data_IF_375110786511
#
_entry.id   IF_375110786511
#
_cell.length_a   1.000
_cell.length_b   1.000
_cell.length_c   1.000
_cell.angle_alpha   90.00
_cell.angle_beta   90.00
_cell.angle_gamma   90.00
#
_symmetry.space_group_name_H-M   'P 1'
#
loop_
_entity.id
_entity.type
_entity.pdbx_description
1 polymer ?
#
# COMPACT_ATOMS: atom_id res chain seq x y z
N UNK A 1 -9.87 -0.93 -32.31
CA UNK A 1 -9.08 0.07 -31.92
C UNK A 1 -8.82 -0.66 -31.09
N UNK A 2 -7.48 -1.36 -30.61
CA UNK A 2 -6.46 -2.00 -30.10
C UNK A 2 -6.32 -1.57 -29.06
N UNK A 3 -6.16 -1.29 -28.00
CA UNK A 3 -5.12 -0.54 -26.97
C UNK A 3 -3.96 -1.79 -26.60
N UNK A 4 -2.30 -1.42 -27.18
CA UNK A 4 -1.47 -1.79 -26.92
C UNK A 4 -1.14 -2.18 -25.36
N UNK A 5 -1.02 -3.24 -24.82
CA UNK A 5 -0.67 -3.63 -23.94
C UNK A 5 1.02 -3.01 -23.31
N UNK A 6 1.19 -2.37 -21.87
CA UNK A 6 2.23 -1.57 -21.73
C UNK A 6 3.12 -3.03 -21.78
N UNK A 7 4.07 -2.57 -22.41
CA UNK A 7 5.68 -3.69 -22.13
C UNK A 7 6.51 -3.38 -21.30
N UNK A 8 6.39 -2.72 -20.57
CA UNK A 8 7.06 -2.10 -19.23
C UNK A 8 6.41 -3.56 -18.05
N UNK A 9 7.54 -4.30 -18.18
CA UNK A 9 7.68 -5.72 -16.56
C UNK A 9 7.37 -4.50 -15.68
N UNK A 10 6.06 -4.61 -14.61
CA UNK A 10 5.87 -4.17 -13.30
C UNK A 10 6.98 -3.92 -12.44
N UNK A 11 6.81 -2.66 -11.45
CA UNK A 11 8.15 -2.43 -11.32
C UNK A 11 8.49 -3.70 -10.38
N UNK A 12 7.24 -3.91 -9.55
CA UNK A 12 7.80 -5.04 -8.36
C UNK A 12 8.47 -6.59 -9.30
N UNK A 13 8.12 -6.61 -10.45
CA UNK A 13 9.22 -7.74 -11.08
C UNK A 13 10.58 -7.67 -11.37
N UNK A 14 10.91 -5.91 -11.02
CA UNK A 14 12.45 -5.28 -11.29
C UNK A 14 13.10 -5.12 -9.69
N UNK A 15 12.27 -5.25 -8.95
CA UNK A 15 12.55 -4.73 -7.50
C UNK A 15 12.15 -4.57 -6.84
N UNK A 16 12.22 -3.94 -4.93
CA UNK A 16 11.31 -3.08 -4.17
C UNK A 16 11.35 -1.65 -4.85
N UNK A 17 9.57 -1.26 -4.66
CA UNK A 17 9.76 0.13 -4.95
C UNK A 17 9.61 0.79 -3.68
N UNK A 18 9.61 2.14 -4.17
CA UNK A 18 10.03 3.39 -3.09
C UNK A 18 8.60 3.59 -2.91
N UNK A 19 8.01 4.60 -1.99
CA UNK A 19 7.04 5.92 -2.25
C UNK A 19 6.26 5.75 -0.63
N UNK A 20 5.36 6.56 -0.79
CA UNK A 20 4.91 6.25 0.71
C UNK A 20 3.65 4.75 1.72
N UNK A 21 3.56 4.83 2.70
CA UNK A 21 2.56 4.28 3.40
C UNK A 21 2.18 4.67 4.44
N UNK A 22 0.79 4.72 3.85
CA UNK A 22 -0.39 5.38 5.60
C UNK A 22 -0.94 4.15 6.43
N UNK A 23 -1.38 4.00 6.57
CA UNK A 23 -2.82 3.04 7.65
C UNK A 23 -4.34 3.78 7.45
N UNK A 24 -4.93 2.77 7.29
CA UNK A 24 -6.34 2.56 7.18
C UNK A 24 -6.99 1.80 7.99
N UNK A 25 -8.40 1.97 8.64
CA UNK A 25 -9.53 0.85 9.60
C UNK A 25 -9.96 0.13 7.95
N UNK A 26 -10.59 -1.10 8.42
CA UNK A 26 -10.99 -1.79 7.85
C UNK A 26 -11.05 -3.38 9.12
N UNK A 27 -12.59 -3.93 8.44
CA UNK A 27 -13.08 -5.28 9.25
C UNK A 27 -13.22 -4.94 10.94
N UNK A 28 -13.08 -5.70 12.06
CA UNK A 28 -13.62 -5.50 13.05
C UNK A 28 -12.32 -4.13 13.59
N UNK A 29 -13.17 -3.12 14.48
CA UNK A 29 -12.36 -2.71 15.59
C UNK A 29 -11.07 -2.98 16.28
N UNK A 30 -9.94 -2.07 16.09
CA UNK A 30 -8.52 -1.68 16.80
C UNK A 30 -8.50 -0.75 16.95
N UNK A 31 -7.38 -0.75 17.96
CA UNK A 31 -6.50 0.80 18.30
C UNK A 31 -7.75 2.10 17.71
N UNK A 32 -7.64 2.88 17.36
CA UNK A 32 -8.22 4.01 17.02
C UNK A 32 -9.75 3.83 16.11
N UNK A 33 -9.63 2.67 15.36
CA UNK A 33 -10.52 2.29 14.45
C UNK A 33 -12.31 1.67 15.02
N UNK A 34 -13.01 2.08 14.32
CA UNK A 34 -14.21 1.82 14.70
C UNK A 34 -14.72 0.40 13.50
N UNK A 35 -15.88 -0.39 14.40
CA UNK A 35 -16.23 -1.77 13.15
C UNK A 35 -16.58 -1.23 11.42
N UNK A 36 -15.81 -1.54 10.21
CA UNK A 36 -16.22 -0.94 9.11
C UNK A 36 -15.95 -1.95 7.84
N UNK A 37 -16.30 -1.92 7.10
CA UNK A 37 -16.48 -3.26 5.71
C UNK A 37 -14.58 -3.74 5.46
N UNK A 38 -14.97 -5.03 5.26
CA UNK A 38 -13.73 -5.93 5.12
C UNK A 38 -13.25 -5.55 4.03
N UNK A 39 -13.10 -5.11 3.37
CA UNK A 39 -12.05 -4.50 2.30
C UNK A 39 -12.76 -5.62 1.10
N UNK A 40 -12.35 -4.83 -0.17
CA UNK A 40 -12.76 -5.43 -1.54
C UNK A 40 -12.23 -7.06 -1.39
N UNK A 41 -11.22 -7.78 -0.78
CA UNK A 41 -10.98 -8.91 -0.32
C UNK A 41 -11.77 -10.13 0.20
N UNK A 42 -12.48 -8.75 1.08
CA UNK A 42 -13.87 -9.58 2.37
C UNK A 42 -13.14 -9.98 3.38
N UNK A 43 -11.56 -9.98 3.57
CA UNK A 43 -10.93 -10.18 4.32
C UNK A 43 -10.23 -10.03 6.01
N UNK A 44 -10.25 -7.94 5.32
CA UNK A 44 -9.39 -7.11 5.74
C UNK A 44 -10.08 -7.12 7.44
N UNK A 45 -8.72 -6.89 8.47
CA UNK A 45 -9.40 -6.75 9.35
C UNK A 45 -8.12 -5.97 10.17
N UNK A 46 -8.60 -4.51 11.33
CA UNK A 46 -7.61 -3.74 11.15
C UNK A 46 -6.67 -5.01 12.42
N UNK A 47 -7.00 -5.16 13.30
CA UNK A 47 -5.99 -5.72 14.25
C UNK A 47 -5.03 -7.22 13.77
N UNK A 48 -5.58 -7.28 12.36
CA UNK A 48 -4.55 -8.09 11.22
C UNK A 48 -3.20 -7.66 10.98
N UNK A 49 -2.06 -8.90 10.82
CA UNK A 49 -1.03 -7.76 9.44
C UNK A 49 -1.48 -7.84 8.21
N UNK A 50 -2.04 -6.78 7.30
CA UNK A 50 -2.91 -6.90 6.36
C UNK A 50 -2.21 -5.50 5.43
N UNK A 51 -2.63 -5.40 4.25
CA UNK A 51 -2.91 -4.56 3.46
C UNK A 51 -3.43 -4.09 2.36
N UNK A 52 -3.91 -2.61 1.93
CA UNK A 52 -4.40 -2.43 0.67
C UNK A 52 -3.21 -2.21 -0.64
N UNK A 53 -3.99 -2.84 -1.50
CA UNK A 53 -2.98 -2.81 -2.33
C UNK A 53 -3.70 -2.16 -3.80
N UNK A 54 -3.01 -1.23 -4.89
CA UNK A 54 -3.67 -0.48 -5.84
C UNK A 54 -3.89 -1.71 -7.15
N UNK A 55 -2.99 -2.71 -7.19
CA UNK A 55 -3.24 -3.70 -8.35
C UNK A 55 -3.52 -4.96 -7.99
N UNK A 56 -4.52 -4.58 -7.15
CA UNK A 56 -5.04 -6.44 -6.89
C UNK A 56 -6.17 -6.88 -7.51
N UNK A 57 -6.59 -6.47 -8.20
CA UNK A 57 -8.20 -6.82 -8.94
C UNK A 57 -8.03 -5.73 -10.20
N UNK A 58 -8.86 -5.86 -11.18
CA UNK A 58 -8.97 -4.56 -12.73
C UNK A 58 -9.80 -4.16 -11.98
N UNK A 59 -10.85 -4.04 -10.98
CA UNK A 59 -11.25 -3.37 -10.48
C UNK A 59 -10.42 -2.67 -9.41
N UNK A 60 -10.06 -3.15 -8.76
CA UNK A 60 -8.95 -2.14 -7.70
C UNK A 60 -8.09 -1.26 -8.74
N UNK A 61 -7.26 -1.55 -9.91
CA UNK A 61 -6.77 -0.46 -10.48
C UNK A 61 -7.62 0.49 -11.62
N UNK A 62 -8.87 0.30 -11.89
CA UNK A 62 -9.46 1.18 -12.86
C UNK A 62 -9.79 2.11 -11.61
N UNK A 63 -9.71 2.17 -10.26
CA UNK A 63 -9.79 3.44 -9.57
C UNK A 63 -8.72 3.82 -8.76
N UNK A 64 -7.75 2.92 -8.64
CA UNK A 64 -6.25 3.53 -7.68
C UNK A 64 -5.35 3.86 -8.91
N UNK A 65 -5.16 3.13 -9.94
CA UNK A 65 -4.46 4.67 -11.08
C UNK A 65 -2.71 4.48 -10.61
N UNK A 66 -1.92 3.95 -9.94
CA UNK A 66 -0.44 4.61 -10.18
C UNK A 66 0.51 5.17 -11.38
N UNK A 67 -0.47 3.81 -12.37
CA UNK A 67 0.27 4.88 -13.70
C UNK A 67 -0.02 6.10 -13.68
N UNK A 68 -0.97 6.88 -13.22
CA UNK A 68 -0.95 8.30 -13.53
C UNK A 68 -0.18 8.78 -12.83
N UNK A 69 0.62 8.82 -11.88
CA UNK A 69 1.45 9.01 -11.31
C UNK A 69 2.95 8.97 -11.60
N UNK A 70 2.79 8.24 -12.57
CA UNK A 70 4.21 7.32 -13.49
C UNK A 70 4.41 6.02 -12.58
N UNK A 71 3.77 5.45 -11.65
CA UNK A 71 4.37 4.46 -10.93
C UNK A 71 3.72 3.17 -11.65
N UNK A 72 4.87 2.14 -11.81
CA UNK A 72 3.71 0.68 -12.15
C UNK A 72 4.16 -0.08 -11.00
N UNK A 73 3.19 -0.71 -10.77
CA UNK A 73 2.58 -1.81 -9.55
C UNK A 73 2.69 -2.95 -10.01
N UNK A 74 3.24 -3.97 -9.81
CA UNK A 74 2.72 -5.53 -10.01
C UNK A 74 1.23 -5.90 -9.68
N UNK A 75 0.52 -6.83 -10.86
CA UNK A 75 -0.31 -7.19 -10.22
C UNK A 75 -0.26 -8.60 -9.18
N UNK A 76 -0.82 -8.48 -8.36
CA UNK A 76 -0.63 -9.12 -6.82
C UNK A 76 -2.15 -9.01 -6.50
N UNK A 77 -2.94 -10.39 -6.29
CA UNK A 77 -4.53 -10.68 -5.81
C UNK A 77 -4.34 -10.66 -4.40
N UNK A 78 -5.83 -10.92 -3.46
CA UNK A 78 -5.59 -11.22 -2.47
C UNK A 78 -4.71 -12.26 -1.66
N UNK A 79 -4.52 -11.99 -0.49
CA UNK A 79 -3.75 -12.96 -0.16
C UNK A 79 -2.33 -13.31 -0.22
N UNK A 80 -1.70 -12.50 -0.93
CA UNK A 80 -0.22 -12.08 -1.78
C UNK A 80 0.19 -11.52 -0.69
N UNK A 81 1.65 -11.61 -0.34
CA UNK A 81 2.42 -11.37 0.81
C UNK A 81 3.53 -9.89 0.28
N UNK A 82 3.53 -8.81 0.71
CA UNK A 82 4.74 -7.99 0.54
C UNK A 82 5.22 -7.79 2.20
N UNK A 83 6.66 -7.55 2.38
CA UNK A 83 7.11 -6.86 2.66
C UNK A 83 7.23 -5.29 2.86
N UNK A 84 7.33 -4.54 4.09
CA UNK A 84 6.92 -2.97 3.88
C UNK A 84 7.82 -2.21 4.62
N UNK A 85 8.93 -2.05 4.24
CA UNK A 85 10.46 -1.58 5.24
C UNK A 85 10.11 0.21 5.61
N UNK A 86 9.98 0.93 6.64
CA UNK A 86 10.12 2.09 6.45
C UNK A 86 11.78 3.05 6.50
N UNK A 87 11.80 3.58 5.67
CA UNK A 87 12.69 3.93 5.19
C UNK A 87 13.27 5.15 6.24
N UNK A 88 12.70 5.48 7.34
CA UNK A 88 13.20 6.63 8.12
C UNK A 88 13.51 6.04 9.64
N UNK A 89 13.92 4.35 9.28
CA UNK A 89 14.31 3.35 10.47
C UNK A 89 14.78 2.02 10.67
N UNK A 90 14.43 1.83 9.41
CA UNK A 90 14.70 0.08 9.08
C UNK A 90 13.66 -1.37 9.31
N UNK A 91 12.77 -0.54 9.89
CA UNK A 91 11.61 -1.42 11.01
C UNK A 91 10.64 -2.08 9.53
N UNK A 92 10.67 -3.27 9.70
CA UNK A 92 9.57 -4.10 8.71
C UNK A 92 8.86 -5.18 9.06
N UNK A 93 7.90 -5.00 8.24
CA UNK A 93 6.47 -5.67 8.25
C UNK A 93 6.11 -6.75 7.04
N UNK A 94 5.62 -7.84 7.15
CA UNK A 94 5.19 -8.30 5.71
C UNK A 94 3.67 -8.84 6.06
N UNK A 95 2.96 -8.14 5.05
CA UNK A 95 1.53 -8.42 5.31
C UNK A 95 0.86 -8.67 4.12
N UNK A 96 -0.15 -9.28 4.14
CA UNK A 96 -1.19 -10.21 3.24
C UNK A 96 -1.91 -8.82 2.62
N UNK A 97 -2.57 -8.86 1.43
CA UNK A 97 -2.85 -7.92 0.46
C UNK A 97 -4.77 -8.32 1.01
N UNK A 98 -5.29 -7.14 1.45
CA UNK A 98 -6.49 -7.51 1.92
C UNK A 98 -7.88 -6.62 1.53
N UNK A 99 -7.03 -5.85 0.74
CA UNK A 99 -8.30 -4.61 0.51
C UNK A 99 -7.82 -4.20 -1.09
N UNK A 100 -8.34 -2.94 -2.02
CA UNK A 100 -7.94 -2.43 -2.72
C UNK A 100 -7.60 -0.95 -2.10
N UNK A 101 -6.83 -0.36 -2.43
CA UNK A 101 -5.97 0.96 -2.15
C UNK A 101 -4.88 0.70 -2.10
N UNK A 102 -4.22 1.87 -1.80
CA UNK A 102 -5.01 3.74 -2.39
C UNK A 102 -5.25 3.71 -3.15
N UNK A 103 -6.23 5.22 -3.27
CA UNK A 103 -6.56 5.68 -4.81
C UNK A 103 -5.15 6.66 -5.24
N UNK A 104 -4.03 5.98 -5.47
CA UNK A 104 -2.60 6.74 -5.93
C UNK A 104 -2.99 7.77 -6.48
N UNK A 105 -4.08 7.80 -7.48
CA UNK A 105 -3.84 9.05 -8.16
C UNK A 105 -4.51 10.52 -7.79
N UNK A 106 -5.12 9.99 -6.63
CA UNK A 106 -5.72 11.17 -5.69
C UNK A 106 -4.51 11.44 -5.08
N UNK A 107 -3.23 10.86 -4.84
CA UNK A 107 -2.30 11.43 -4.22
C UNK A 107 -0.84 11.79 -4.83
N UNK A 108 -1.11 11.95 -6.45
CA UNK A 108 0.39 11.80 -6.66
C UNK A 108 0.83 12.87 -6.81
N UNK A 109 2.08 13.01 -6.79
CA UNK A 109 3.21 13.68 -5.62
C UNK A 109 3.00 14.21 -4.21
N UNK A 110 2.15 13.95 -3.66
CA UNK A 110 1.75 13.48 -2.03
C UNK A 110 4.02 13.25 -1.67
N UNK A 111 4.25 13.80 -0.47
CA UNK A 111 5.51 13.42 -0.60
C UNK A 111 5.79 13.76 1.15
N UNK A 112 6.12 12.65 1.64
CA UNK A 112 6.67 12.44 3.48
C UNK A 112 7.82 12.72 3.26
N UNK A 113 8.15 12.95 4.70
CA UNK A 113 9.86 12.86 4.76
C UNK A 113 9.96 12.50 6.52
N UNK A 114 11.42 11.73 7.14
CA UNK A 114 11.45 11.81 8.07
C UNK A 114 13.37 12.33 8.59
N UNK A 115 13.67 13.20 8.13
CA UNK A 115 14.91 13.87 8.14
C UNK A 115 14.94 14.80 6.89
N UNK A 116 16.02 14.05 6.14
CA UNK A 116 16.31 14.23 5.07
C UNK A 116 15.88 12.76 4.01
N UNK A 117 15.08 11.98 4.66
CA UNK A 117 14.61 10.83 3.57
C UNK A 117 13.28 11.03 3.86
N UNK A 118 12.76 11.55 2.19
CA UNK A 118 11.79 11.40 1.83
C UNK A 118 11.14 10.53 0.47
N UNK A 119 9.81 9.66 0.21
CA UNK A 119 9.37 9.24 -0.48
C UNK A 119 8.41 10.03 -1.42
N UNK A 120 7.56 9.59 -2.64
CA UNK A 120 6.25 10.17 -3.01
C UNK A 120 5.64 9.23 -3.29
N UNK A 121 4.58 9.93 -3.38
CA UNK A 121 2.87 9.14 -4.06
C UNK A 121 2.92 7.76 -2.86
N UNK A 122 1.30 7.70 -2.54
CA UNK A 122 0.97 6.58 -1.30
C UNK A 122 0.96 5.58 -2.14
N UNK A 123 0.88 4.48 -1.63
CA UNK A 123 1.60 3.15 -2.90
C UNK A 123 0.92 2.16 -1.75
N UNK A 124 0.84 2.08 -0.39
CA UNK A 124 -0.06 1.11 0.25
C UNK A 124 -0.19 1.30 1.27
N UNK A 125 -1.61 1.11 1.76
CA UNK A 125 -2.34 1.37 3.19
C UNK A 125 -2.04 0.10 3.80
N UNK A 126 -1.51 -0.03 4.64
CA UNK A 126 -1.25 -0.80 6.20
C UNK A 126 -2.31 -1.06 6.90
N UNK A 127 -2.78 -1.49 7.42
CA UNK A 127 -3.64 -2.01 8.51
C UNK A 127 -3.08 -1.34 10.14
N UNK A 128 -3.73 -0.86 10.72
CA UNK A 128 -3.17 -0.20 12.12
C UNK A 128 -2.34 -1.13 12.73
N UNK A 129 -2.58 -2.37 13.05
CA UNK A 129 -1.64 -3.37 13.41
C UNK A 129 -0.36 -3.88 13.06
N UNK A 130 -0.80 -3.60 11.77
CA UNK A 130 1.29 -3.51 10.86
C UNK A 130 2.07 -2.18 10.55
N UNK A 131 0.77 -1.26 10.67
CA UNK A 131 1.62 0.11 10.28
C UNK A 131 2.35 0.31 12.13
N UNK A 132 1.69 -0.05 13.14
CA UNK A 132 2.41 -0.33 14.59
C UNK A 132 3.19 -0.87 14.55
N UNK A 133 3.71 -1.68 13.60
CA UNK A 133 5.08 -2.73 13.78
C UNK A 133 6.40 -1.75 12.89
N UNK A 134 6.06 -0.90 12.00
CA UNK A 134 7.13 -0.22 11.72
C UNK A 134 7.09 1.72 12.14
N UNK A 135 6.06 2.14 12.29
CA UNK A 135 5.78 3.98 12.74
C UNK A 135 4.83 3.59 13.93
N UNK A 136 4.63 5.18 14.68
CA UNK A 136 3.45 5.46 15.31
C UNK A 136 2.33 5.62 14.16
N UNK A 137 1.17 5.27 14.67
CA UNK A 137 -0.14 5.74 14.31
C UNK A 137 -0.67 6.75 14.00
N UNK A 138 -0.12 7.81 14.94
CA UNK A 138 0.36 9.35 15.12
C UNK A 138 0.69 10.24 13.80
N UNK A 139 1.77 9.16 13.14
CA UNK A 139 2.34 10.00 12.33
C UNK A 139 1.89 9.67 11.17
N UNK A 140 0.97 9.04 10.40
CA UNK A 140 0.36 9.21 9.70
C UNK A 140 0.55 8.44 8.14
N UNK A 141 1.52 9.04 7.82
CA UNK A 141 2.46 8.94 6.31
C UNK A 141 4.09 8.47 6.65
N UNK A 142 4.46 7.46 6.06
CA UNK A 142 5.57 7.62 6.23
C UNK A 142 6.68 7.12 4.77
N UNK A 143 8.14 7.79 4.36
CA UNK A 143 8.67 6.82 3.42
C UNK A 143 9.12 5.47 3.89
N UNK A 144 8.71 4.62 2.89
CA UNK A 144 8.91 3.33 2.76
C UNK A 144 8.94 2.82 1.47
N UNK A 145 9.78 1.34 1.72
CA UNK A 145 10.54 0.97 0.80
C UNK A 145 9.36 -1.03 0.49
N UNK A 146 8.80 -1.59 -0.48
CA UNK A 146 8.02 -2.58 -0.73
C UNK A 146 8.11 -3.49 -2.00
N UNK A 147 8.99 -4.06 -1.44
CA UNK A 147 9.29 -6.05 -2.02
C UNK A 147 8.42 -7.09 -1.68
N UNK A 148 8.19 -7.63 -3.21
CA UNK A 148 7.74 -9.21 -3.16
C UNK A 148 8.85 -9.84 -1.77
N UNK A 149 8.18 -10.75 -0.88
CA UNK A 149 9.39 -11.46 -0.06
C UNK A 149 9.24 -12.95 -0.77
#
# INVERSE_FOLDING_TARGET
MARNPSTDPPADLLGPVQGEVSWFCCGTAWGPCSSTGKGACGTCNSGSLQHAWPNASDACWAITRPDSCGVSLSRRTCGFRHRTTSLCGGASVVTAIADCGPQTDLFCGERSCCGSTCANNRLIDLTPAAYSRIASLSTGLRPCEIATG
#
